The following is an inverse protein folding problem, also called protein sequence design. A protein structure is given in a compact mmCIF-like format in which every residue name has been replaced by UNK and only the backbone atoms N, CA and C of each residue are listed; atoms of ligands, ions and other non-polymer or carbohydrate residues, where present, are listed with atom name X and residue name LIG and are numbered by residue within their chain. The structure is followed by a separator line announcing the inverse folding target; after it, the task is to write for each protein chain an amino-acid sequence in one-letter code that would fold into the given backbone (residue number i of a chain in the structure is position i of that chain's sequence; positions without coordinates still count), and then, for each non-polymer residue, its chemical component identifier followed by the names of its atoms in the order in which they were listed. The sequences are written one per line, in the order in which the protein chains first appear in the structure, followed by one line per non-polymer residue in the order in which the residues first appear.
data_IF_491592097265
#
_entry.id   IF_491592097265
#
_cell.length_a   1.000
_cell.length_b   1.000
_cell.length_c   1.000
_cell.angle_alpha   90.00
_cell.angle_beta   90.00
_cell.angle_gamma   90.00
#
_symmetry.space_group_name_H-M   'P 1'
#
loop_
_entity.id
_entity.type
_entity.pdbx_description
1 polymer ?
#
# COMPACT_ATOMS: atom_id res chain seq x y z
N UNK A 1 21.51 -2.73 -2.91
CA UNK A 1 19.96 -2.24 -2.59
C UNK A 1 19.06 -3.81 -2.72
N UNK A 2 19.98 -4.70 -2.24
CA UNK A 2 18.73 -6.17 -2.06
C UNK A 2 18.66 -6.20 -0.54
N UNK A 3 19.02 -6.09 0.30
CA UNK A 3 19.11 -6.44 1.75
C UNK A 3 18.46 -5.14 2.34
N UNK A 4 18.14 -4.27 2.12
CA UNK A 4 17.13 -3.42 2.85
C UNK A 4 15.91 -3.65 2.55
N UNK A 5 15.33 -4.06 1.33
CA UNK A 5 14.38 -4.12 0.77
C UNK A 5 13.60 -5.35 1.63
N UNK A 6 14.32 -7.07 1.27
CA UNK A 6 14.40 -7.80 2.31
C UNK A 6 13.55 -7.72 3.43
N UNK A 7 14.62 -7.65 4.08
CA UNK A 7 14.69 -6.90 5.65
C UNK A 7 12.85 -6.43 6.00
N UNK A 8 13.03 -5.13 5.07
CA UNK A 8 11.61 -4.31 4.81
C UNK A 8 10.70 -5.37 4.53
N UNK A 9 10.52 -5.85 3.88
CA UNK A 9 9.07 -7.01 3.23
C UNK A 9 8.93 -8.09 4.77
N UNK A 10 10.64 -8.57 5.16
CA UNK A 10 10.35 -9.77 6.31
C UNK A 10 9.47 -8.94 7.52
N UNK A 11 9.77 -7.94 7.87
CA UNK A 11 8.85 -7.24 9.01
C UNK A 11 7.48 -6.85 8.44
N UNK A 12 7.32 -6.36 7.43
CA UNK A 12 6.32 -6.13 6.90
C UNK A 12 5.09 -7.31 6.78
N UNK A 13 5.61 -8.44 6.17
CA UNK A 13 4.76 -8.83 5.32
C UNK A 13 3.58 -9.70 7.06
N UNK A 14 3.95 -9.87 8.19
CA UNK A 14 3.28 -9.95 9.35
C UNK A 14 2.43 -9.63 9.69
N UNK A 15 2.84 -8.02 9.56
CA UNK A 15 1.63 -7.12 9.98
C UNK A 15 0.38 -7.02 9.06
N UNK A 16 0.43 -7.93 7.97
CA UNK A 16 -0.79 -7.71 7.40
C UNK A 16 -1.43 -8.82 6.91
N UNK A 17 -1.09 -10.25 7.99
CA UNK A 17 -1.14 -11.78 7.75
C UNK A 17 -0.82 -12.22 6.23
N UNK A 18 0.23 -11.85 6.21
CA UNK A 18 0.64 -12.43 4.69
C UNK A 18 -0.16 -12.63 3.79
N UNK A 19 -1.08 -11.26 3.83
CA UNK A 19 -1.87 -11.04 2.74
C UNK A 19 -2.41 -9.91 1.88
N UNK A 20 -2.51 -9.89 0.60
CA UNK A 20 -2.68 -8.30 0.07
C UNK A 20 -3.89 -7.71 1.27
N UNK A 21 -3.91 -6.55 1.57
CA UNK A 21 -4.62 -6.05 1.91
C UNK A 21 -5.90 -5.32 2.00
N UNK A 22 -6.11 -5.62 0.44
CA UNK A 22 -7.28 -5.51 -0.54
C UNK A 22 -8.33 -6.67 -0.83
N UNK A 23 -7.87 -7.61 -1.64
CA UNK A 23 -8.44 -8.89 -2.06
C UNK A 23 -7.77 -9.75 -0.92
N UNK A 24 -6.99 -10.10 0.13
CA UNK A 24 -6.85 -11.58 0.98
C UNK A 24 -5.63 -12.32 0.05
N UNK A 25 -5.25 -12.43 -1.35
CA UNK A 25 -4.47 -12.94 -2.10
C UNK A 25 -3.27 -13.45 -1.34
N UNK A 26 -3.06 -14.59 -1.15
CA UNK A 26 -2.19 -15.08 0.08
C UNK A 26 -0.99 -15.66 -0.52
N UNK A 27 -0.91 -15.99 -2.13
CA UNK A 27 0.75 -16.15 -2.60
C UNK A 27 1.85 -15.72 -2.52
N UNK A 28 2.63 -15.99 -2.07
CA UNK A 28 3.82 -15.17 -1.95
C UNK A 28 4.73 -14.37 -3.05
N UNK A 29 4.52 -15.25 -4.09
CA UNK A 29 5.10 -14.68 -5.84
C UNK A 29 4.38 -13.50 -6.32
N UNK A 30 2.78 -13.26 -5.97
CA UNK A 30 2.43 -12.25 -5.84
C UNK A 30 1.77 -11.16 -5.08
N UNK A 31 2.93 -11.52 -3.84
CA UNK A 31 2.62 -10.15 -3.08
C UNK A 31 3.96 -9.31 -3.39
N UNK A 32 3.53 -7.99 -2.81
CA UNK A 32 4.62 -7.19 -3.16
C UNK A 32 4.79 -6.23 -1.49
N UNK A 33 5.72 -5.40 -1.14
CA UNK A 33 6.04 -4.62 -0.20
C UNK A 33 6.07 -3.54 -0.47
N UNK A 34 4.82 -2.84 -0.69
CA UNK A 34 4.98 -1.46 -0.92
C UNK A 34 4.98 -0.13 0.04
N UNK A 35 6.18 0.28 -0.52
CA UNK A 35 6.18 1.36 0.29
C UNK A 35 4.91 2.75 0.03
N UNK A 36 4.78 3.22 1.66
CA UNK A 36 3.82 4.70 1.38
C UNK A 36 4.27 5.90 0.95
N UNK A 37 5.24 5.77 1.75
CA UNK A 37 6.11 7.01 1.75
C UNK A 37 7.95 6.43 0.38
N UNK A 38 7.80 7.23 -0.93
CA UNK A 38 9.11 6.15 -1.69
C UNK A 38 10.20 6.51 -1.04
N UNK A 39 11.07 5.16 -1.48
CA UNK A 39 12.93 5.51 -1.25
C UNK A 39 13.11 6.66 -0.91
N UNK A 40 13.25 7.33 -2.36
CA UNK A 40 14.03 8.49 -2.65
C UNK A 40 13.20 9.99 -1.49
N UNK A 41 12.24 9.83 -0.73
CA UNK A 41 11.76 11.23 -0.09
C UNK A 41 11.65 10.26 1.51
N UNK A 42 12.19 9.46 1.54
CA UNK A 42 11.94 8.31 2.82
C UNK A 42 13.61 8.77 3.62
N UNK A 43 14.05 8.93 5.24
CA UNK A 43 14.75 8.75 5.34
C UNK A 43 15.28 7.49 6.02
N UNK A 44 16.68 7.39 6.32
CA UNK A 44 17.31 5.87 6.50
C UNK A 44 16.45 5.12 7.61
N UNK A 45 16.05 5.81 8.66
CA UNK A 45 14.67 4.95 9.33
C UNK A 45 13.60 4.57 8.62
N UNK A 46 12.84 5.80 7.96
CA UNK A 46 11.57 5.35 7.70
C UNK A 46 12.35 4.28 5.69
N UNK A 47 12.80 4.61 5.57
CA UNK A 47 13.04 2.97 4.64
C UNK A 47 12.83 1.75 4.71
N UNK A 48 13.65 1.60 6.42
CA UNK A 48 13.34 0.33 7.03
C UNK A 48 12.41 -0.06 7.90
N UNK A 49 11.26 1.17 8.32
CA UNK A 49 10.50 0.90 8.88
C UNK A 49 9.08 -0.04 8.18
N UNK A 50 8.99 -0.98 8.63
CA UNK A 50 7.59 -1.88 8.02
C UNK A 50 6.00 -1.57 7.74
N UNK A 51 5.80 -0.17 8.88
CA UNK A 51 5.14 0.68 9.21
C UNK A 51 4.76 1.88 7.96
N UNK A 52 5.54 1.95 7.27
CA UNK A 52 6.53 2.73 5.86
C UNK A 52 5.95 2.15 4.85
N UNK A 53 4.55 1.53 5.14
CA UNK A 53 3.97 0.16 3.30
C UNK A 53 2.66 -0.31 3.86
N UNK A 54 2.28 -1.49 3.05
CA UNK A 54 1.12 -2.07 3.22
C UNK A 54 1.34 -3.04 2.19
N UNK A 55 1.28 -4.42 2.56
CA UNK A 55 1.07 -5.45 1.92
C UNK A 55 0.22 -5.91 0.68
N UNK A 56 0.74 -5.84 -0.56
CA UNK A 56 -0.44 -5.83 -2.14
C UNK A 56 0.09 -6.79 -2.61
N UNK A 57 -1.27 -7.32 -3.43
CA UNK A 57 -0.75 -7.93 -4.64
C UNK A 57 -0.53 -7.19 -5.61
N UNK A 58 0.77 -8.24 -6.99
CA UNK A 58 1.08 -7.26 -7.82
C UNK A 58 0.09 -5.81 -8.84
N UNK A 59 -1.13 -6.00 -8.76
CA UNK A 59 -2.21 -5.81 -9.18
C UNK A 59 -2.30 -4.57 -8.67
N UNK A 60 -2.82 -4.31 -7.21
CA UNK A 60 -2.89 -3.65 -6.02
C UNK A 60 -1.27 -2.44 -6.06
N UNK A 61 -0.82 -3.37 -5.83
CA UNK A 61 0.99 -2.98 -6.00
C UNK A 61 1.20 -1.85 -6.72
N UNK A 62 1.04 -1.91 -8.00
CA UNK A 62 1.22 -1.11 -9.24
C UNK A 62 -0.07 0.20 -9.06
N UNK A 63 -1.29 0.06 -9.00
CA UNK A 63 -2.36 0.99 -8.94
C UNK A 63 -1.77 2.11 -7.83
N UNK A 64 -1.58 1.53 -6.07
CA UNK A 64 -0.89 2.33 -5.70
C UNK A 64 0.58 3.04 -5.71
N UNK A 65 1.50 2.46 -6.22
CA UNK A 65 3.03 3.22 -6.88
C UNK A 65 2.38 4.02 -7.61
N UNK A 66 1.38 4.05 -8.53
CA UNK A 66 0.99 5.19 -9.71
C UNK A 66 0.14 6.20 -8.98
N UNK A 67 -0.61 6.06 -7.79
CA UNK A 67 -1.46 6.73 -7.31
C UNK A 67 -2.63 7.23 -8.04
N UNK A 68 -2.93 6.09 -8.08
CA UNK A 68 -4.42 5.38 -8.64
C UNK A 68 -4.96 5.33 -7.42
N UNK A 69 -4.56 4.38 -6.46
CA UNK A 69 -5.13 4.28 -5.02
C UNK A 69 -4.59 4.84 -3.81
N UNK A 70 -4.81 5.32 -2.71
CA UNK A 70 -4.51 5.64 -1.55
C UNK A 70 -5.40 5.13 -0.54
N UNK A 71 -4.51 4.89 0.73
CA UNK A 71 -5.35 5.04 1.85
C UNK A 71 -5.37 6.36 2.48
N UNK A 72 -6.08 6.65 3.51
CA UNK A 72 -6.09 7.51 4.95
C UNK A 72 -6.18 7.00 5.97
N UNK A 73 -5.33 8.14 6.91
CA UNK A 73 -5.09 7.77 8.15
C UNK A 73 -6.47 7.18 9.00
N UNK A 74 -7.16 6.65 8.28
CA UNK A 74 -8.26 5.30 9.40
C UNK A 74 -8.74 4.20 8.43
N UNK A 75 -7.41 3.81 6.95
CA UNK A 75 -7.27 2.89 6.40
C UNK A 75 -8.41 2.83 5.10
N UNK A 76 -9.29 3.90 5.08
CA UNK A 76 -10.15 3.77 4.36
C UNK A 76 -9.62 3.53 2.30
N UNK A 77 -10.11 3.09 1.72
CA UNK A 77 -9.46 3.22 0.13
C UNK A 77 -10.36 4.40 -0.65
N UNK A 78 -8.85 4.76 -1.35
CA UNK A 78 -9.53 6.19 -1.90
C UNK A 78 -9.06 5.58 -3.32
N UNK A 79 -9.94 5.72 -4.53
CA UNK A 79 -9.63 5.70 -5.94
C UNK A 79 -9.85 6.74 -6.56
N UNK A 80 -8.64 6.89 -7.69
CA UNK A 80 -8.59 8.51 -8.61
C UNK A 80 -9.83 8.43 -9.19
N UNK A 81 -10.11 9.38 -9.76
CA UNK A 81 -10.83 9.49 -10.54
C UNK A 81 -10.96 9.27 -12.23
N UNK A 82 -9.27 8.81 -12.33
CA UNK A 82 -9.03 8.46 -13.80
C UNK A 82 -9.57 7.01 -13.81
N UNK A 83 -10.12 6.13 -12.65
CA UNK A 83 -10.76 4.49 -12.68
C UNK A 83 -11.77 5.46 -12.81
N UNK A 84 -12.83 4.41 -14.23
CA UNK A 84 -13.99 4.36 -14.23
C UNK A 84 -14.96 3.53 -13.15
N UNK A 85 -15.35 3.96 -12.29
CA UNK A 85 -16.45 3.21 -11.06
C UNK A 85 -17.08 1.86 -11.49
N UNK A 86 -17.28 1.95 -12.81
CA UNK A 86 -17.49 0.49 -13.78
C UNK A 86 -16.56 -0.65 -13.52
N UNK A 87 -15.45 0.45 -13.65
CA UNK A 87 -14.31 -0.49 -13.82
C UNK A 87 -13.65 -1.24 -12.33
N UNK A 88 -14.37 -1.09 -11.11
CA UNK A 88 -13.58 -1.38 -9.80
C UNK A 88 -13.52 -2.29 -10.30
N UNK A 89 -14.14 -3.28 -10.25
CA UNK A 89 -14.12 -4.76 -10.00
C UNK A 89 -13.89 -5.42 -10.92
N UNK A 90 -13.00 -4.80 -12.28
CA UNK A 90 -11.99 -5.21 -13.08
C UNK A 90 -10.71 -5.38 -12.23
N UNK A 91 -10.23 -4.53 -11.55
CA UNK A 91 -9.25 -4.08 -10.86
C UNK A 91 -9.12 -4.34 -9.46
N UNK A 92 -10.06 -5.49 -8.87
CA UNK A 92 -10.52 -6.25 -7.60
C UNK A 92 -10.72 -4.54 -6.71
N UNK A 93 -11.33 -3.59 -7.07
CA UNK A 93 -11.82 -2.81 -5.65
C UNK A 93 -12.91 -2.39 -5.14
N UNK A 94 -12.96 -2.68 -3.95
CA UNK A 94 -14.37 -2.34 -3.34
C UNK A 94 -14.22 -1.33 -3.03
N UNK A 95 -15.28 0.06 -3.57
CA UNK A 95 -15.30 1.48 -2.97
C UNK A 95 -15.38 1.40 -1.43
N UNK A 96 -15.75 0.84 -0.89
CA UNK A 96 -15.80 0.94 0.73
C UNK A 96 -15.06 0.36 1.30
N UNK A 97 -14.06 -0.59 0.47
CA UNK A 97 -12.96 -1.56 1.35
C UNK A 97 -12.49 -0.63 2.64
N UNK A 98 -11.66 -1.16 3.12
CA UNK A 98 -11.06 -0.04 4.51
C UNK A 98 -10.02 -1.51 5.21
N UNK A 99 -9.20 -1.37 5.16
CA UNK A 99 -7.79 -1.84 5.37
C UNK A 99 -7.53 -1.95 6.86
N UNK A 100 -7.31 -2.80 7.56
CA UNK A 100 -6.92 -2.76 9.20
C UNK A 100 -5.07 -2.49 8.72
N UNK A 101 -5.04 -1.13 9.88
CA UNK A 101 -3.58 -0.29 10.22
C UNK A 101 -3.62 0.27 11.71
N UNK A 102 -1.92 0.04 11.63
CA UNK A 102 -1.65 0.63 12.91
C UNK A 102 -1.56 1.93 13.08
N UNK A 103 -1.22 2.49 14.06
CA UNK A 103 -1.23 3.92 14.34
C UNK A 103 0.05 4.54 13.62
N UNK A 104 1.15 3.69 13.47
CA UNK A 104 2.31 4.63 13.05
C UNK A 104 2.31 4.34 11.13
N UNK A 105 1.27 3.49 10.85
CA UNK A 105 1.19 3.96 9.45
C UNK A 105 0.04 5.18 8.98
N UNK A 106 -0.27 5.61 9.78
CA UNK A 106 -1.06 6.87 9.37
C UNK A 106 -0.71 7.85 8.76
N UNK A 107 0.42 8.15 9.23
CA UNK A 107 2.06 9.04 9.14
C UNK A 107 1.68 8.97 7.73
N UNK A 108 2.55 7.51 7.22
CA UNK A 108 2.37 7.76 5.76
C UNK A 108 1.74 7.79 4.91
N UNK A 109 0.23 7.26 5.44
CA UNK A 109 -0.74 6.92 4.32
C UNK A 109 -1.20 8.65 4.34
N UNK A 110 -1.55 9.51 5.05
CA UNK A 110 -1.75 10.73 4.63
C UNK A 110 -0.25 11.59 3.94
N UNK A 111 1.11 11.06 3.96
CA UNK A 111 1.91 11.55 3.25
C UNK A 111 1.74 10.83 1.87
N UNK A 112 1.32 9.69 1.74
CA UNK A 112 0.99 9.00 0.46
C UNK A 112 0.41 9.91 -0.30
N UNK A 113 -1.24 9.86 0.41
CA UNK A 113 -2.28 10.85 -0.18
C UNK A 113 -2.07 12.14 -0.34
N UNK A 114 -0.98 12.75 0.00
CA UNK A 114 -1.10 13.97 -0.29
C UNK A 114 -0.39 14.49 -1.85
N UNK A 115 0.74 13.59 -1.35
CA UNK A 115 2.13 14.00 -2.22
C UNK A 115 2.45 12.81 -3.66
N UNK A 116 1.19 11.45 -3.75
CA UNK A 116 1.27 10.34 -4.69
C UNK A 116 -0.11 10.44 -5.52
N UNK A 117 -1.09 10.64 -4.53
CA UNK A 117 -2.55 10.15 -5.09
C UNK A 117 -2.89 11.18 -5.88
N UNK A 118 -3.29 10.92 -7.26
CA UNK A 118 -3.74 11.59 -8.60
C UNK A 118 -5.03 11.62 -8.24
N UNK A 119 -5.73 12.86 -7.75
CA UNK A 119 -7.48 12.70 -7.55
C UNK A 119 -8.38 12.56 -8.70
#
# INVERSE_FOLDING_TARGET
MRLGQQKFRKYLTPLWDHKCALCSIHLPELLRASHSKPWKDSTNEERLDPYNGVLLCCNHDALYDKGLISFDGQGRLHISSVICNEDYLKYGLIPSAKIQIHSENKLYFKWHKRNIFEK
#
